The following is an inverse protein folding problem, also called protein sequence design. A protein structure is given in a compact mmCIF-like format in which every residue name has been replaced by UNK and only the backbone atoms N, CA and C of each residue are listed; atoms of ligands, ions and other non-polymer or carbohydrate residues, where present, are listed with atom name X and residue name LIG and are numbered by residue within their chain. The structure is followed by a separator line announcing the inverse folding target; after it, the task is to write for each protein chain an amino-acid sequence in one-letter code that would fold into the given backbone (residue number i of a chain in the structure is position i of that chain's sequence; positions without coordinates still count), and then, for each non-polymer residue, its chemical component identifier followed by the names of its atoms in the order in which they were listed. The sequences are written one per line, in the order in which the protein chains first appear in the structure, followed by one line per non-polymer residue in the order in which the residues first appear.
data_IF_617441162669
#
_entry.id   IF_617441162669
#
_cell.length_a   1.000
_cell.length_b   1.000
_cell.length_c   1.000
_cell.angle_alpha   90.00
_cell.angle_beta   90.00
_cell.angle_gamma   90.00
#
_symmetry.space_group_name_H-M   'P 1'
#
loop_
_entity.id
_entity.type
_entity.pdbx_description
1 polymer ?
#
# COMPACT_ATOMS: atom_id res chain seq x y z
N UNK A 1 41.87 28.71 -68.76
CA UNK A 1 41.83 27.90 -67.33
C UNK A 1 40.85 27.20 -67.07
N UNK A 2 40.94 26.11 -67.76
CA UNK A 2 39.70 25.19 -67.51
C UNK A 2 40.49 23.61 -67.44
N UNK A 3 41.51 23.17 -68.24
CA UNK A 3 42.10 22.23 -68.55
C UNK A 3 42.50 21.41 -66.76
N UNK A 4 43.14 22.71 -65.96
CA UNK A 4 43.67 22.35 -64.75
C UNK A 4 43.07 21.95 -63.73
N UNK A 5 41.42 21.75 -63.82
CA UNK A 5 40.50 22.18 -62.63
C UNK A 5 39.51 20.77 -62.88
N UNK A 6 39.42 20.29 -64.22
CA UNK A 6 38.70 19.22 -64.43
C UNK A 6 39.66 18.55 -64.51
N UNK A 7 40.90 17.96 -64.70
CA UNK A 7 42.23 16.73 -64.43
C UNK A 7 42.40 16.87 -62.58
N UNK A 8 41.98 17.65 -61.63
CA UNK A 8 42.30 17.75 -60.29
C UNK A 8 40.96 17.01 -59.85
N UNK A 9 39.22 17.36 -60.75
CA UNK A 9 38.21 16.85 -59.84
C UNK A 9 38.59 15.21 -60.47
N UNK A 10 39.05 15.18 -61.29
CA UNK A 10 39.11 14.02 -62.14
C UNK A 10 39.75 12.76 -61.43
N UNK A 11 40.92 13.23 -60.74
CA UNK A 11 42.08 12.86 -59.88
C UNK A 11 40.69 12.18 -58.57
N UNK A 12 40.42 13.50 -57.79
CA UNK A 12 39.69 13.36 -56.74
C UNK A 12 38.39 12.42 -56.83
N UNK A 13 38.14 12.15 -57.90
CA UNK A 13 37.14 11.78 -57.97
C UNK A 13 37.24 9.72 -58.23
N UNK A 14 38.91 10.29 -59.03
CA UNK A 14 39.19 8.24 -58.60
C UNK A 14 39.49 7.79 -57.39
N UNK A 15 39.93 8.61 -56.70
CA UNK A 15 40.45 8.87 -55.40
C UNK A 15 39.53 8.04 -54.56
N UNK A 16 38.17 9.08 -54.49
CA UNK A 16 37.38 8.96 -53.55
C UNK A 16 36.45 6.98 -54.15
N UNK A 17 36.68 7.24 -55.60
CA UNK A 17 35.51 6.08 -56.13
C UNK A 17 36.60 4.56 -55.15
N UNK A 18 37.82 4.70 -55.51
CA UNK A 18 38.83 3.59 -55.00
C UNK A 18 38.51 3.25 -53.53
N UNK A 19 38.55 4.50 -52.76
CA UNK A 19 38.43 3.98 -51.27
C UNK A 19 37.13 3.51 -50.81
N UNK A 20 35.82 3.97 -51.30
CA UNK A 20 34.79 3.10 -51.36
C UNK A 20 34.59 2.13 -51.48
N UNK A 21 35.72 1.42 -52.74
CA UNK A 21 35.62 -0.07 -53.04
C UNK A 21 36.54 -1.04 -51.97
N UNK A 22 36.98 -0.41 -51.40
CA UNK A 22 38.03 -1.13 -50.62
C UNK A 22 36.96 -0.99 -48.97
N UNK A 23 36.61 -0.42 -48.70
CA UNK A 23 35.64 -0.57 -47.78
C UNK A 23 34.92 -1.71 -47.68
N UNK A 24 34.81 -2.45 -48.13
CA UNK A 24 33.45 -3.34 -48.83
C UNK A 24 34.47 -4.71 -48.18
N UNK A 25 35.54 -4.76 -49.12
CA UNK A 25 36.78 -5.58 -48.81
C UNK A 25 37.15 -5.77 -46.95
N UNK A 26 36.96 -5.00 -46.63
CA UNK A 26 38.00 -4.99 -45.12
C UNK A 26 36.99 -5.13 -43.85
N UNK A 27 35.40 -5.10 -44.14
CA UNK A 27 34.46 -5.90 -44.01
C UNK A 27 33.90 -6.97 -43.83
N UNK A 28 34.42 -7.38 -45.56
CA UNK A 28 34.04 -8.89 -45.55
C UNK A 28 35.31 -9.57 -44.69
N UNK A 29 36.54 -9.12 -44.97
CA UNK A 29 37.74 -10.05 -44.14
C UNK A 29 37.27 -10.26 -42.64
N UNK A 30 36.64 -9.15 -42.17
CA UNK A 30 36.32 -9.56 -40.21
C UNK A 30 34.99 -10.47 -40.27
N UNK A 31 34.17 -10.35 -41.10
CA UNK A 31 33.20 -11.37 -40.68
C UNK A 31 33.42 -12.86 -40.80
N UNK A 32 34.53 -12.79 -41.93
CA UNK A 32 35.14 -14.38 -42.22
C UNK A 32 35.70 -15.39 -41.07
N UNK A 33 36.56 -14.37 -40.25
CA UNK A 33 37.09 -14.53 -38.83
C UNK A 33 36.40 -14.43 -37.76
N UNK A 34 35.23 -14.35 -37.56
CA UNK A 34 34.12 -14.62 -36.47
C UNK A 34 33.31 -15.94 -36.31
N UNK A 35 33.40 -16.75 -37.56
CA UNK A 35 32.48 -18.26 -37.90
C UNK A 35 33.46 -19.18 -38.47
N UNK A 36 34.49 -19.18 -37.86
CA UNK A 36 34.96 -20.21 -37.85
C UNK A 36 35.23 -21.36 -36.71
N UNK A 37 34.61 -22.76 -36.56
CA UNK A 37 34.78 -23.27 -34.96
C UNK A 37 36.00 -23.78 -34.85
N UNK A 38 36.39 -22.92 -34.09
CA UNK A 38 37.95 -23.44 -33.28
C UNK A 38 37.81 -24.66 -32.51
N UNK A 39 37.93 -25.63 -32.87
CA UNK A 39 38.36 -27.36 -32.30
C UNK A 39 39.32 -26.65 -31.39
N UNK A 40 38.71 -27.03 -30.10
CA UNK A 40 39.61 -26.77 -28.31
C UNK A 40 40.61 -27.88 -28.87
N UNK A 41 41.69 -27.92 -28.79
CA UNK A 41 42.98 -28.79 -28.05
C UNK A 41 42.92 -29.18 -26.40
N UNK A 42 42.68 -30.62 -26.16
CA UNK A 42 42.61 -31.06 -24.84
C UNK A 42 44.17 -30.76 -24.15
N UNK A 43 43.89 -29.68 -23.32
CA UNK A 43 45.43 -29.45 -22.87
C UNK A 43 45.07 -29.31 -21.07
N UNK A 44 44.75 -30.09 -20.21
CA UNK A 44 45.20 -30.78 -18.90
C UNK A 44 46.65 -31.53 -18.77
N UNK A 45 47.68 -31.21 -18.09
CA UNK A 45 47.81 -30.99 -16.52
C UNK A 45 48.97 -29.93 -16.61
N UNK A 46 48.80 -28.75 -15.92
CA UNK A 46 49.73 -27.91 -14.97
C UNK A 46 49.20 -27.14 -14.04
N UNK A 47 47.92 -27.38 -14.00
CA UNK A 47 47.55 -26.57 -12.73
C UNK A 47 47.29 -27.73 -11.57
N UNK A 48 47.83 -28.90 -11.41
CA UNK A 48 48.10 -29.94 -10.38
C UNK A 48 49.25 -29.71 -9.12
N UNK A 49 50.22 -29.25 -10.10
CA UNK A 49 51.24 -28.99 -9.22
C UNK A 49 51.38 -27.06 -8.69
N UNK A 50 50.59 -26.46 -9.14
CA UNK A 50 50.52 -25.18 -8.38
C UNK A 50 49.75 -25.49 -6.64
N UNK A 51 48.52 -26.51 -6.91
CA UNK A 51 47.28 -26.62 -6.01
C UNK A 51 48.06 -27.61 -5.11
N UNK A 52 49.02 -28.53 -5.49
CA UNK A 52 49.56 -29.51 -4.05
C UNK A 52 50.24 -28.50 -3.40
N UNK A 53 51.18 -27.41 -4.23
CA UNK A 53 51.83 -26.96 -3.16
C UNK A 53 51.27 -25.61 -2.10
N UNK A 54 50.10 -25.28 -2.43
CA UNK A 54 49.39 -24.63 -1.91
C UNK A 54 48.73 -25.14 -0.52
N UNK A 55 48.37 -26.43 -1.48
CA UNK A 55 47.72 -27.38 -0.01
C UNK A 55 48.51 -27.88 0.64
N UNK A 56 50.00 -28.31 0.42
CA UNK A 56 50.64 -28.20 1.77
C UNK A 56 50.95 -27.07 2.36
N UNK A 57 51.46 -25.97 2.15
CA UNK A 57 51.55 -24.27 3.17
C UNK A 57 50.23 -24.72 3.65
N UNK A 58 49.02 -24.48 3.07
CA UNK A 58 48.02 -24.34 4.03
C UNK A 58 47.76 -25.55 5.16
N UNK A 59 47.53 -26.92 4.71
CA UNK A 59 48.20 -28.12 5.89
C UNK A 59 49.43 -27.33 6.90
N UNK A 60 50.24 -27.08 6.67
CA UNK A 60 51.51 -26.69 7.42
C UNK A 60 50.82 -25.47 8.39
N UNK A 61 50.86 -24.38 8.00
CA UNK A 61 49.71 -23.00 9.00
C UNK A 61 48.81 -23.57 9.66
N UNK A 62 47.55 -24.44 9.42
CA UNK A 62 46.79 -25.56 10.01
C UNK A 62 47.01 -26.58 11.21
N UNK A 63 47.99 -26.73 11.18
CA UNK A 63 48.89 -27.67 11.65
C UNK A 63 49.52 -27.09 13.25
N UNK A 64 50.21 -25.88 12.71
CA UNK A 64 51.04 -24.38 13.81
C UNK A 64 50.01 -23.64 14.43
N UNK A 65 48.48 -23.29 13.56
CA UNK A 65 47.36 -22.49 14.80
C UNK A 65 46.26 -22.59 14.16
N UNK A 66 45.36 -23.29 15.12
CA UNK A 66 44.32 -23.50 14.92
C UNK A 66 43.22 -22.94 15.00
N UNK A 67 42.99 -21.31 15.06
CA UNK A 67 42.21 -20.70 14.20
C UNK A 67 42.11 -19.71 13.16
N UNK A 68 42.54 -20.71 12.17
CA UNK A 68 42.81 -19.86 10.57
C UNK A 68 41.43 -20.98 9.39
N UNK A 69 41.45 -21.59 10.29
CA UNK A 69 39.84 -22.87 9.27
C UNK A 69 38.82 -22.12 9.46
N UNK A 70 38.19 -20.62 9.66
CA UNK A 70 36.93 -20.44 9.56
C UNK A 70 36.98 -19.18 8.22
N UNK A 71 37.88 -19.35 7.40
CA UNK A 71 37.81 -17.93 6.38
C UNK A 71 37.68 -18.07 4.92
N UNK A 72 37.65 -19.15 4.89
CA UNK A 72 37.99 -19.54 2.89
C UNK A 72 36.81 -20.45 2.65
N UNK A 73 35.56 -20.91 3.32
CA UNK A 73 34.96 -22.29 3.21
C UNK A 73 33.19 -21.64 3.15
N UNK A 74 32.99 -20.56 3.26
CA UNK A 74 31.83 -19.48 3.73
C UNK A 74 31.47 -18.83 2.00
N UNK A 75 32.39 -18.68 0.62
CA UNK A 75 31.05 -18.06 -0.50
C UNK A 75 31.08 -19.09 -1.42
N UNK A 76 31.43 -20.23 -1.39
CA UNK A 76 30.63 -21.23 -2.63
C UNK A 76 29.80 -22.21 -2.07
N UNK A 77 29.19 -22.46 -0.66
CA UNK A 77 28.15 -22.89 0.13
C UNK A 77 26.87 -21.88 -0.32
N UNK A 78 27.01 -20.99 -0.45
CA UNK A 78 25.89 -19.99 -0.73
C UNK A 78 25.30 -19.87 -2.51
N UNK A 79 25.78 -20.25 -2.69
CA UNK A 79 25.53 -19.79 -4.54
C UNK A 79 24.83 -20.83 -5.09
N UNK A 80 24.65 -22.30 -4.17
CA UNK A 80 23.37 -23.12 -4.43
C UNK A 80 21.95 -23.63 -3.18
N UNK A 81 22.28 -22.60 -2.65
CA UNK A 81 20.94 -22.75 -2.02
C UNK A 81 20.18 -22.19 -2.38
N UNK A 82 18.77 -22.50 -2.55
CA UNK A 82 17.43 -22.00 -3.31
C UNK A 82 17.43 -20.92 -2.19
N UNK A 83 17.11 -19.55 -2.65
CA UNK A 83 16.45 -19.16 -1.66
C UNK A 83 15.37 -19.41 -0.73
N UNK A 84 15.29 -19.09 1.00
CA UNK A 84 14.62 -19.68 1.64
C UNK A 84 13.40 -19.63 1.15
N UNK A 85 12.59 -20.22 0.48
CA UNK A 85 10.89 -19.76 0.33
C UNK A 85 10.04 -19.02 1.43
N UNK A 86 9.79 -17.86 1.44
CA UNK A 86 9.05 -17.28 2.39
C UNK A 86 8.61 -17.94 3.10
N UNK A 87 8.30 -18.16 4.61
CA UNK A 87 7.28 -19.05 5.36
C UNK A 87 6.24 -18.40 4.87
N UNK A 88 5.42 -19.29 4.47
CA UNK A 88 3.90 -18.80 4.35
C UNK A 88 2.99 -18.54 4.93
N UNK A 89 2.69 -16.81 5.44
CA UNK A 89 1.88 -15.99 5.74
C UNK A 89 0.94 -16.67 6.29
N UNK A 90 0.13 -16.58 7.11
CA UNK A 90 -1.48 -16.73 7.35
C UNK A 90 -2.16 -15.88 6.69
N UNK A 91 -3.46 -16.32 6.14
CA UNK A 91 -4.52 -15.85 6.12
C UNK A 91 -5.36 -15.44 7.22
N UNK A 92 -5.08 -13.88 6.54
CA UNK A 92 -5.84 -12.86 7.48
C UNK A 92 -7.45 -11.94 7.32
N UNK A 93 -7.85 -11.86 7.79
CA UNK A 93 -9.32 -11.67 7.37
C UNK A 93 -9.53 -10.52 8.60
N UNK A 94 -8.72 -9.14 7.99
CA UNK A 94 -8.54 -7.84 8.66
C UNK A 94 -7.79 -6.69 7.40
N UNK A 95 -7.95 -5.67 7.23
CA UNK A 95 -7.14 -4.51 6.63
C UNK A 95 -5.80 -5.00 6.59
N UNK A 96 -4.69 -4.21 5.77
CA UNK A 96 -3.51 -4.42 5.82
C UNK A 96 -2.59 -2.84 5.17
N UNK A 97 -1.38 -2.58 6.06
CA UNK A 97 -1.21 -1.31 4.91
C UNK A 97 0.66 -2.02 5.26
N UNK A 98 1.08 -1.00 4.08
CA UNK A 98 2.79 -1.65 3.83
C UNK A 98 3.10 -0.73 2.61
N UNK A 99 4.16 -1.39 2.39
CA UNK A 99 4.62 -0.40 1.40
C UNK A 99 5.84 1.05 2.11
N UNK A 100 6.30 1.32 0.94
CA UNK A 100 7.16 2.79 1.65
C UNK A 100 6.50 3.82 1.46
N UNK A 101 6.16 4.79 2.41
CA UNK A 101 6.24 5.97 2.56
C UNK A 101 7.02 7.38 1.58
N UNK A 102 6.39 8.16 0.69
CA UNK A 102 7.08 8.89 -0.33
C UNK A 102 8.33 8.29 -1.09
N UNK A 103 7.72 7.12 -1.54
CA UNK A 103 8.32 6.32 -2.71
C UNK A 103 7.39 6.57 -3.84
N UNK A 104 8.26 7.58 -5.18
CA UNK A 104 7.65 7.44 -6.40
C UNK A 104 7.80 5.94 -6.74
N UNK A 105 6.00 5.81 -7.24
CA UNK A 105 5.57 4.60 -7.56
C UNK A 105 5.98 4.76 -8.73
N UNK A 106 6.15 3.65 -9.46
CA UNK A 106 4.56 3.34 -11.17
C UNK A 106 4.38 1.98 -10.75
N UNK A 107 2.95 1.26 -10.95
CA UNK A 107 2.51 0.03 -11.37
C UNK A 107 2.71 0.06 -12.83
N UNK A 108 3.16 -1.29 -13.05
CA UNK A 108 3.55 -1.45 -14.53
C UNK A 108 2.45 -2.84 -14.72
N UNK A 109 2.44 -3.64 -14.38
CA UNK A 109 1.98 -4.67 -14.47
C UNK A 109 0.31 -4.82 -13.06
N UNK A 110 -0.74 -5.50 -13.47
CA UNK A 110 -1.69 -6.42 -12.70
C UNK A 110 -1.59 -7.62 -13.06
N UNK A 111 -0.97 -8.94 -13.01
CA UNK A 111 -0.79 -10.41 -13.20
C UNK A 111 -2.12 -11.05 -11.91
N UNK A 112 -3.09 -11.84 -12.57
CA UNK A 112 -3.94 -12.55 -11.81
C UNK A 112 -3.88 -14.12 -12.14
N UNK A 113 -3.27 -15.04 -11.38
CA UNK A 113 -3.82 -16.79 -11.52
C UNK A 113 -4.65 -17.56 -10.51
N UNK A 114 -4.93 -18.41 -10.91
CA UNK A 114 -5.75 -19.16 -9.50
C UNK A 114 -4.47 -20.61 -9.23
N UNK A 115 -4.64 -20.78 -8.00
CA UNK A 115 -3.91 -21.41 -7.33
C UNK A 115 -4.33 -22.75 -7.04
N UNK A 116 -4.17 -23.75 -7.08
CA UNK A 116 -5.33 -24.63 -6.86
C UNK A 116 -4.32 -25.85 -6.21
N UNK A 117 -3.53 -25.37 -5.20
CA UNK A 117 -2.26 -26.06 -3.77
C UNK A 117 -3.59 -25.93 -2.69
N UNK A 118 -3.78 -26.55 -1.82
CA UNK A 118 -4.41 -27.00 -0.43
C UNK A 118 -3.46 -25.79 0.94
N UNK A 119 -4.06 -24.98 0.92
CA UNK A 119 -5.57 -24.39 0.54
C UNK A 119 -5.48 -23.73 -0.90
N UNK A 120 -6.42 -23.14 -1.31
CA UNK A 120 -6.43 -22.91 -2.65
C UNK A 120 -6.55 -21.79 -2.61
N UNK A 121 -5.66 -20.89 -3.49
CA UNK A 121 -6.12 -19.08 -3.97
C UNK A 121 -5.96 -18.56 -4.76
N UNK A 122 -6.72 -17.21 -5.09
CA UNK A 122 -6.24 -16.94 -5.98
C UNK A 122 -5.61 -15.66 -6.04
N UNK A 123 -4.30 -15.61 -6.56
CA UNK A 123 -3.09 -14.47 -6.19
C UNK A 123 -3.36 -13.34 -7.59
N UNK A 124 -3.48 -11.96 -6.96
CA UNK A 124 -3.04 -11.09 -7.37
C UNK A 124 -1.84 -10.20 -7.40
N UNK A 125 -0.98 -9.84 -8.40
CA UNK A 125 0.33 -9.28 -8.21
C UNK A 125 0.62 -8.17 -8.87
N UNK A 126 0.83 -7.51 -8.32
CA UNK A 126 0.64 -5.55 -8.60
C UNK A 126 2.26 -5.64 -8.79
N UNK A 127 2.91 -5.32 -10.03
CA UNK A 127 4.37 -5.22 -10.40
C UNK A 127 4.79 -3.79 -10.85
N UNK A 128 5.65 -3.23 -9.68
CA UNK A 128 6.33 -1.75 -9.55
C UNK A 128 7.69 -1.58 -9.92
N UNK A 129 7.76 -0.71 -10.81
CA UNK A 129 9.13 -0.35 -11.30
C UNK A 129 10.10 -0.02 -10.03
N UNK A 130 9.86 0.52 -9.32
CA UNK A 130 10.63 1.39 -7.88
C UNK A 130 10.80 0.79 -7.02
N UNK A 131 10.06 -0.21 -6.58
CA UNK A 131 9.38 -0.21 -4.94
C UNK A 131 8.28 -0.41 -4.80
N UNK A 132 7.73 -1.00 -3.54
CA UNK A 132 6.27 -1.27 -3.47
C UNK A 132 6.34 -0.08 -2.64
N UNK A 133 5.05 1.51 -3.11
CA UNK A 133 4.84 2.37 -2.90
C UNK A 133 4.02 1.92 -1.47
N UNK A 134 3.66 3.33 -0.82
CA UNK A 134 2.68 3.06 0.87
C UNK A 134 1.75 2.66 -0.02
N UNK A 135 0.81 1.46 0.67
CA UNK A 135 -0.38 0.63 0.36
C UNK A 135 -1.35 1.20 1.62
N UNK A 136 -2.72 0.85 1.10
CA UNK A 136 -3.70 0.56 2.14
C UNK A 136 -4.86 -0.62 1.61
N UNK A 137 -4.93 -1.53 1.88
CA UNK A 137 -5.57 -2.67 1.31
C UNK A 137 -6.72 -2.69 2.75
N UNK A 138 -8.04 -2.27 2.05
CA UNK A 138 -9.07 -2.10 2.91
C UNK A 138 -10.52 -2.94 2.19
N UNK A 139 -10.79 -3.81 3.06
CA UNK A 139 -11.98 -4.84 3.04
C UNK A 139 -13.68 -4.31 2.88
N UNK A 140 -14.06 -4.70 2.17
CA UNK A 140 -15.39 -4.19 1.53
C UNK A 140 -16.45 -5.24 2.18
N UNK A 141 -17.43 -4.61 2.29
CA UNK A 141 -18.26 -5.77 2.87
C UNK A 141 -19.33 -5.74 1.60
N UNK A 142 -19.49 -4.67 0.28
CA UNK A 142 -19.91 -4.84 -0.42
C UNK A 142 -19.35 -4.81 -2.07
N UNK A 143 -19.24 -5.26 -3.27
CA UNK A 143 -18.35 -4.96 -4.03
C UNK A 143 -19.08 -3.80 -4.84
N UNK A 144 -19.57 -2.54 -4.60
CA UNK A 144 -19.62 -0.96 -4.60
C UNK A 144 -19.03 -0.28 -4.20
N UNK A 145 -18.12 -0.08 -5.12
CA UNK A 145 -17.06 1.47 -4.54
C UNK A 145 -17.88 2.74 -5.53
N UNK A 146 -16.99 4.18 -4.62
CA UNK A 146 -16.79 5.19 -4.87
C UNK A 146 -15.76 5.66 -5.79
N UNK A 147 -15.62 6.35 -7.28
CA UNK A 147 -14.78 6.52 -7.93
C UNK A 147 -14.15 8.28 -7.19
N UNK A 148 -12.89 7.61 -7.13
CA UNK A 148 -12.29 9.30 -5.83
C UNK A 148 -12.07 10.19 -6.72
N UNK A 149 -12.49 10.33 -7.74
CA UNK A 149 -12.10 11.67 -9.15
C UNK A 149 -13.71 12.32 -9.05
N UNK A 150 -14.76 11.33 -9.40
CA UNK A 150 -15.71 11.84 -9.61
C UNK A 150 -16.94 11.39 -9.00
N UNK A 151 -16.73 11.29 -7.82
CA UNK A 151 -17.77 10.53 -6.67
C UNK A 151 -18.97 9.63 -7.17
N UNK A 152 -18.57 8.99 -8.22
CA UNK A 152 -19.80 8.11 -9.07
C UNK A 152 -19.27 6.89 -8.63
N UNK A 153 -20.98 6.35 -8.37
CA UNK A 153 -21.04 4.25 -7.82
C UNK A 153 -20.12 4.00 -8.84
N UNK A 154 -19.53 3.05 -8.97
CA UNK A 154 -19.21 1.97 -9.58
C UNK A 154 -19.29 0.77 -9.03
N UNK A 155 -20.21 -0.59 -9.63
CA UNK A 155 -20.58 -1.95 -8.91
C UNK A 155 -19.67 -3.01 -9.70
N UNK A 156 -18.56 -3.72 -9.06
CA UNK A 156 -18.20 -4.59 -9.44
C UNK A 156 -18.51 -5.51 -9.39
N UNK A 157 -17.95 -7.10 -10.28
CA UNK A 157 -18.51 -8.46 -10.22
C UNK A 157 -17.98 -9.23 -9.08
N UNK A 158 -19.24 -9.70 -8.36
CA UNK A 158 -18.73 -10.23 -6.92
C UNK A 158 -19.96 -9.98 -5.93
N UNK A 159 -20.03 -10.39 -4.75
CA UNK A 159 -20.82 -9.80 -3.94
C UNK A 159 -20.26 -9.02 -2.65
N UNK A 160 -18.78 -8.63 -2.80
CA UNK A 160 -17.82 -8.60 -1.42
C UNK A 160 -16.35 -7.97 -2.13
N UNK A 161 -15.81 -6.96 -1.80
CA UNK A 161 -14.45 -6.40 -2.04
C UNK A 161 -13.47 -6.01 -1.38
N UNK A 162 -12.38 -5.79 -1.86
CA UNK A 162 -11.53 -4.91 -1.59
C UNK A 162 -10.89 -3.84 -2.17
N UNK A 163 -10.72 -3.00 -1.39
CA UNK A 163 -10.34 -1.28 -1.86
C UNK A 163 -8.84 -1.21 -1.49
N UNK A 164 -8.26 -1.08 -2.53
CA UNK A 164 -6.95 -1.33 -2.46
C UNK A 164 -6.13 0.13 -3.11
N UNK A 165 -5.26 0.81 -2.37
CA UNK A 165 -4.88 2.31 -2.54
C UNK A 165 -3.68 2.44 -2.63
N UNK A 166 -3.31 2.57 -3.42
CA UNK A 166 -1.27 3.32 -3.10
C UNK A 166 -0.85 4.38 -3.63
N UNK A 167 -0.47 5.30 -2.54
CA UNK A 167 0.10 6.56 -3.11
C UNK A 167 1.55 6.73 -3.75
N UNK A 168 1.41 8.14 -3.73
CA UNK A 168 2.86 8.44 -4.78
C UNK A 168 2.84 7.91 -6.07
N UNK A 169 2.23 7.18 -6.56
CA UNK A 169 1.86 5.84 -7.39
C UNK A 169 1.23 6.49 -8.84
N UNK A 170 1.66 6.53 -10.03
CA UNK A 170 1.35 6.25 -10.98
C UNK A 170 1.16 5.32 -11.65
N UNK A 171 0.49 4.58 -12.98
CA UNK A 171 0.06 4.16 -13.88
C UNK A 171 0.31 4.07 -14.73
N UNK A 172 0.95 3.02 -15.52
CA UNK A 172 1.37 3.12 -16.85
C UNK A 172 0.81 1.50 -17.60
N UNK A 173 0.26 1.47 -18.94
CA UNK A 173 0.55 0.31 -19.73
C UNK A 173 -0.51 -0.91 -18.92
N UNK A 174 -1.33 -0.34 -18.19
CA UNK A 174 -1.88 -1.50 -16.98
C UNK A 174 -3.28 -1.07 -17.14
N UNK A 175 -4.52 -2.09 -18.00
CA UNK A 175 -6.06 -1.56 -17.93
C UNK A 175 -6.34 -1.40 -17.19
N UNK A 176 -7.36 -0.34 -16.99
CA UNK A 176 -8.29 0.30 -16.54
C UNK A 176 -9.51 -0.76 -15.72
N UNK A 177 -10.10 -1.94 -16.31
CA UNK A 177 -10.77 -3.17 -16.06
C UNK A 177 -10.17 -4.21 -16.45
N UNK A 178 -10.10 -4.71 -15.69
CA UNK A 178 -9.81 -6.32 -15.91
C UNK A 178 -10.80 -7.27 -15.21
N UNK A 179 -11.44 -8.38 -15.93
CA UNK A 179 -12.45 -9.34 -14.91
C UNK A 179 -12.00 -10.85 -15.09
N UNK A 180 -11.30 -11.54 -14.70
CA UNK A 180 -10.43 -12.70 -14.59
C UNK A 180 -11.78 -13.48 -14.23
N UNK A 181 -12.81 -13.34 -14.11
CA UNK A 181 -13.78 -14.64 -13.10
C UNK A 181 -13.62 -15.50 -12.56
N UNK A 182 -12.22 -15.37 -11.96
CA UNK A 182 -11.65 -16.63 -11.01
C UNK A 182 -12.43 -17.15 -9.98
N UNK A 183 -12.37 -18.40 -9.48
CA UNK A 183 -13.28 -18.44 -7.81
C UNK A 183 -13.39 -17.59 -6.70
N UNK A 184 -12.41 -16.56 -6.79
CA UNK A 184 -12.10 -15.98 -5.61
C UNK A 184 -12.48 -14.76 -6.34
N UNK A 185 -11.46 -14.23 -6.81
CA UNK A 185 -11.34 -13.05 -7.57
C UNK A 185 -12.17 -12.42 -8.95
N UNK A 186 -12.71 -11.83 -9.13
CA UNK A 186 -14.20 -11.74 -10.19
C UNK A 186 -13.94 -10.65 -10.72
N UNK A 187 -13.51 -9.38 -10.40
CA UNK A 187 -12.87 -8.19 -11.09
C UNK A 187 -11.83 -7.26 -10.37
N UNK A 188 -10.84 -6.54 -11.46
CA UNK A 188 -10.11 -5.95 -10.79
C UNK A 188 -10.31 -4.35 -11.55
N UNK A 189 -10.44 -3.33 -11.04
CA UNK A 189 -10.88 -1.76 -12.09
C UNK A 189 -9.96 -1.03 -11.40
N UNK A 190 -9.78 0.18 -11.70
CA UNK A 190 -9.37 1.39 -11.54
C UNK A 190 -10.30 2.05 -11.56
N UNK A 191 -10.46 2.46 -9.94
CA UNK A 191 -11.50 3.24 -9.23
C UNK A 191 -10.96 5.26 -9.07
N UNK A 192 -9.53 4.95 -9.35
CA UNK A 192 -8.94 6.85 -8.94
C UNK A 192 -7.37 6.51 -9.38
N UNK A 193 -7.29 7.60 -10.32
CA UNK A 193 -5.78 7.94 -10.37
C UNK A 193 -5.66 9.39 -10.35
N UNK A 194 -5.57 9.85 -9.32
CA UNK A 194 -5.40 11.27 -9.70
C UNK A 194 -4.65 12.01 -8.13
N UNK A 195 -3.35 13.16 -8.58
CA UNK A 195 -2.43 13.30 -7.53
C UNK A 195 -1.64 12.22 -6.93
N UNK A 196 -1.59 11.42 -7.58
CA UNK A 196 -0.28 9.93 -7.72
C UNK A 196 -0.76 9.03 -6.15
N UNK A 197 -2.54 9.27 -5.97
CA UNK A 197 -3.31 8.15 -5.03
C UNK A 197 -3.91 7.47 -6.71
N UNK A 198 -3.55 5.76 -6.57
CA UNK A 198 -4.25 5.04 -7.76
C UNK A 198 -4.68 3.95 -6.39
N UNK A 199 -6.23 4.17 -6.92
CA UNK A 199 -7.26 3.35 -6.16
C UNK A 199 -7.51 2.63 -7.14
N UNK A 200 -7.55 0.76 -6.25
CA UNK A 200 -8.56 -0.32 -7.33
C UNK A 200 -9.43 -0.88 -6.19
N UNK A 201 -10.77 -0.90 -7.41
CA UNK A 201 -11.81 -1.81 -6.58
C UNK A 201 -11.47 -3.14 -6.85
N UNK A 202 -11.49 -4.24 -5.93
CA UNK A 202 -11.49 -5.66 -6.48
C UNK A 202 -12.82 -6.19 -6.18
N UNK A 203 -13.47 -6.62 -6.86
CA UNK A 203 -14.82 -7.53 -6.27
C UNK A 203 -14.96 -8.73 -6.45
N UNK A 204 -15.00 -9.49 -4.58
CA UNK A 204 -14.83 -10.88 -5.16
C UNK A 204 -15.80 -11.66 -5.05
N UNK A 205 -15.93 -12.99 -4.65
CA UNK A 205 -17.37 -13.61 -4.91
C UNK A 205 -17.64 -13.89 -3.31
N UNK A 206 -17.02 -13.92 -2.44
CA UNK A 206 -17.45 -13.48 -1.08
C UNK A 206 -16.55 -12.93 0.12
N UNK A 207 -16.63 -12.71 1.09
CA UNK A 207 -16.20 -12.09 2.56
C UNK A 207 -14.43 -12.61 3.12
N UNK A 208 -13.63 -13.22 2.18
CA UNK A 208 -12.47 -14.26 2.19
C UNK A 208 -11.25 -13.25 2.89
N UNK A 209 -10.82 -14.03 3.39
CA UNK A 209 -9.48 -13.82 3.79
C UNK A 209 -8.48 -13.37 3.05
N UNK A 210 -7.63 -12.53 3.30
CA UNK A 210 -6.43 -12.49 2.51
C UNK A 210 -4.92 -12.95 3.09
N UNK A 211 -4.03 -13.05 1.98
CA UNK A 211 -2.66 -12.97 2.50
C UNK A 211 -1.79 -11.78 2.05
N UNK A 212 -0.70 -11.01 2.31
CA UNK A 212 -0.15 -10.30 1.65
C UNK A 212 1.27 -10.45 1.79
N UNK A 213 1.93 -10.40 0.38
CA UNK A 213 3.57 -10.37 0.42
C UNK A 213 3.96 -9.12 -0.33
N UNK A 214 4.94 -8.69 0.45
CA UNK A 214 6.22 -7.93 -0.37
C UNK A 214 7.33 -8.34 -0.65
N UNK A 215 7.10 -8.41 -1.89
CA UNK A 215 8.67 -9.30 -2.65
C UNK A 215 9.56 -7.91 -3.21
N UNK A 216 10.66 -8.16 -2.70
CA UNK A 216 11.73 -7.16 -3.66
C UNK A 216 12.28 -7.66 -4.82
N UNK A 217 12.65 -7.08 -5.74
CA UNK A 217 14.05 -7.78 -6.86
C UNK A 217 13.17 -8.79 -7.87
N UNK A 218 11.68 -8.45 -8.76
CA UNK A 218 11.96 -7.21 -8.71
C UNK A 218 10.58 -7.03 -7.53
N UNK A 219 10.07 -5.50 -7.64
CA UNK A 219 9.34 -4.90 -6.39
C UNK A 219 7.90 -5.47 -6.76
N UNK A 220 7.18 -6.22 -6.12
CA UNK A 220 5.69 -6.75 -5.88
C UNK A 220 5.01 -6.88 -4.74
N UNK A 221 3.87 -6.13 -4.86
CA UNK A 221 2.58 -6.50 -4.11
C UNK A 221 1.83 -7.85 -4.22
N UNK A 222 1.97 -8.73 -3.47
CA UNK A 222 1.39 -10.12 -3.92
C UNK A 222 0.27 -10.20 -2.61
N UNK A 223 -1.12 -10.55 -3.27
CA UNK A 223 -2.08 -10.41 -2.83
C UNK A 223 -2.69 -11.88 -3.36
N UNK A 224 -2.77 -12.68 -1.89
CA UNK A 224 -3.43 -14.22 -2.36
C UNK A 224 -4.84 -14.01 -1.46
N UNK A 225 -6.16 -14.85 -2.06
CA UNK A 225 -7.58 -14.74 -1.55
C UNK A 225 -7.72 -16.08 -1.43
N UNK A 226 -7.94 -16.27 -0.78
CA UNK A 226 -8.42 -18.00 -0.36
C UNK A 226 -9.43 -18.24 -1.20
N UNK A 227 -10.01 -19.47 -2.39
CA UNK A 227 -10.74 -19.76 -2.83
C UNK A 227 -11.78 -20.88 -1.86
N UNK A 228 -11.24 -21.41 -1.24
CA UNK A 228 -11.81 -21.93 0.35
C UNK A 228 -12.98 -21.21 0.54
N UNK A 229 -14.41 -21.60 0.25
CA UNK A 229 -15.76 -20.62 1.34
C UNK A 229 -15.16 -21.34 2.46
N UNK A 230 -14.09 -20.81 3.78
CA UNK A 230 -13.96 -21.15 5.15
C UNK A 230 -15.32 -20.28 5.73
N UNK A 231 -16.58 -20.23 5.23
CA UNK A 231 -17.51 -19.62 6.12
C UNK A 231 -16.93 -19.62 7.24
N UNK A 232 -16.10 -19.16 7.93
CA UNK A 232 -15.49 -18.89 8.99
C UNK A 232 -16.93 -18.69 10.29
N UNK A 233 -17.65 -19.21 10.62
CA UNK A 233 -18.07 -19.42 11.67
C UNK A 233 -17.12 -18.93 12.86
N UNK A 234 -16.32 -18.05 13.49
CA UNK A 234 -16.04 -17.71 14.20
C UNK A 234 -15.44 -18.50 15.41
N UNK A 235 -14.73 -19.79 15.79
CA UNK A 235 -14.42 -20.49 16.66
C UNK A 235 -13.92 -19.50 17.58
N UNK A 236 -14.63 -19.92 19.38
CA UNK A 236 -14.43 -18.78 20.28
C UNK A 236 -13.14 -18.75 20.20
N UNK A 237 -12.14 -18.13 20.98
CA UNK A 237 -10.94 -17.20 21.26
C UNK A 237 -10.94 -18.01 22.11
N UNK A 238 -10.16 -19.18 22.12
CA UNK A 238 -8.90 -19.81 23.32
C UNK A 238 -7.65 -18.32 23.57
N UNK A 239 -7.80 -18.09 24.60
CA UNK A 239 -7.12 -17.13 24.97
C UNK A 239 -5.49 -17.09 24.97
N UNK A 240 -4.62 -16.57 25.26
CA UNK A 240 -3.21 -16.23 25.52
C UNK A 240 -2.45 -15.24 24.66
N UNK A 241 -1.61 -14.07 25.60
CA UNK A 241 -2.10 -13.17 26.56
C UNK A 241 -2.63 -11.90 26.00
N UNK A 242 -3.80 -11.50 26.38
CA UNK A 242 -4.09 -10.26 26.23
C UNK A 242 -3.25 -8.82 26.25
N UNK A 243 -3.13 -8.27 24.97
CA UNK A 243 -3.00 -6.77 25.47
C UNK A 243 -3.97 -6.06 24.83
N UNK A 244 -4.63 -5.41 25.73
CA UNK A 244 -5.93 -5.16 25.70
C UNK A 244 -6.36 -4.28 23.98
N UNK A 245 -7.13 -4.83 23.50
CA UNK A 245 -7.78 -4.16 22.45
C UNK A 245 -9.23 -4.09 22.53
N UNK A 246 -10.05 -2.73 23.38
CA UNK A 246 -10.74 -2.56 23.71
C UNK A 246 -12.25 -3.30 23.13
N UNK A 247 -12.90 -4.81 23.42
CA UNK A 247 -13.58 -5.37 23.00
C UNK A 247 -15.01 -5.56 23.12
N UNK A 248 -15.52 -4.31 24.13
CA UNK A 248 -16.18 -4.23 24.95
C UNK A 248 -16.86 -2.53 24.11
N UNK A 249 -17.82 -2.51 23.46
CA UNK A 249 -17.95 -1.94 22.67
C UNK A 249 -19.41 -1.45 23.99
N UNK A 250 -19.33 -1.22 24.58
CA UNK A 250 -20.06 -0.69 26.06
C UNK A 250 -21.10 -0.24 25.72
N UNK A 251 -22.60 -0.40 26.48
CA UNK A 251 -23.39 0.08 26.18
C UNK A 251 -23.64 1.69 25.71
N UNK A 252 -24.48 2.02 24.83
CA UNK A 252 -25.15 3.21 24.44
C UNK A 252 -25.47 3.90 25.62
N UNK A 253 -24.77 4.79 26.45
CA UNK A 253 -25.11 6.10 27.41
C UNK A 253 -25.44 6.95 26.88
N UNK A 254 -26.13 7.87 27.24
CA UNK A 254 -26.93 9.47 27.44
C UNK A 254 -25.85 9.81 28.44
N UNK A 255 -24.38 9.34 28.47
CA UNK A 255 -23.35 10.67 29.21
C UNK A 255 -22.51 11.13 28.50
N UNK A 256 -21.85 12.26 28.44
CA UNK A 256 -20.47 12.49 27.71
C UNK A 256 -19.49 11.35 27.69
N UNK A 257 -18.77 11.48 26.54
CA UNK A 257 -17.67 10.70 26.84
C UNK A 257 -16.61 11.35 26.59
N UNK A 258 -15.13 10.76 26.83
CA UNK A 258 -13.66 11.48 27.47
C UNK A 258 -12.65 9.88 27.10
N UNK A 259 -11.56 10.15 26.64
CA UNK A 259 -10.47 9.44 26.41
C UNK A 259 -9.36 9.99 25.90
N UNK A 260 -8.70 8.68 25.09
CA UNK A 260 -7.19 8.95 24.40
C UNK A 260 -6.37 9.80 25.63
N UNK A 261 -5.28 10.39 24.88
CA UNK A 261 -4.32 11.27 25.80
C UNK A 261 -3.34 12.48 25.30
N UNK A 262 -3.33 13.31 26.64
CA UNK A 262 -2.34 14.39 26.26
C UNK A 262 -0.81 14.41 25.93
N UNK A 263 -0.77 13.72 24.67
CA UNK A 263 1.06 13.37 24.58
C UNK A 263 1.55 14.43 23.00
N UNK A 264 2.39 15.03 23.35
CA UNK A 264 3.48 15.18 22.23
C UNK A 264 4.02 14.06 21.70
N UNK A 265 4.34 14.68 19.85
CA UNK A 265 3.41 15.86 19.39
C UNK A 265 2.15 15.60 18.91
N UNK A 266 1.01 16.62 18.35
CA UNK A 266 0.45 16.52 17.80
C UNK A 266 -0.17 15.48 16.95
N UNK A 267 -1.60 14.76 17.03
CA UNK A 267 -1.61 13.97 15.78
C UNK A 267 -2.15 14.71 14.95
N UNK A 268 -1.97 14.26 13.62
CA UNK A 268 -2.43 14.90 11.87
C UNK A 268 -4.09 14.21 11.96
N UNK A 269 -4.69 14.52 12.14
CA UNK A 269 -6.18 14.48 11.31
C UNK A 269 -6.09 14.07 9.76
N UNK A 270 -6.37 12.82 9.30
CA UNK A 270 -6.11 12.13 7.90
C UNK A 270 -7.66 12.11 7.49
N UNK A 271 -8.47 11.96 8.32
CA UNK A 271 -9.80 11.12 7.77
C UNK A 271 -11.02 11.14 8.59
N UNK A 272 -12.11 11.81 8.41
CA UNK A 272 -13.95 11.94 8.32
C UNK A 272 -14.44 11.47 8.07
N UNK A 273 -15.12 10.36 8.45
CA UNK A 273 -16.00 9.61 7.92
C UNK A 273 -17.19 9.50 8.92
N UNK A 274 -18.43 9.28 7.81
CA UNK A 274 -19.89 9.40 8.29
C UNK A 274 -20.70 8.51 7.84
N UNK A 275 -21.24 7.45 8.44
CA UNK A 275 -21.87 6.82 7.61
C UNK A 275 -23.20 5.54 8.83
N UNK A 276 -24.48 5.27 7.98
CA UNK A 276 -25.32 4.83 8.95
C UNK A 276 -24.82 3.20 8.78
N UNK A 277 -25.20 2.73 10.06
CA UNK A 277 -24.96 0.99 10.25
C UNK A 277 -26.09 0.49 10.24
N UNK A 278 -25.98 -0.92 9.86
CA UNK A 278 -27.28 -1.85 9.37
C UNK A 278 -27.65 -2.33 11.11
N UNK A 279 -26.82 -2.30 11.98
CA UNK A 279 -27.15 -2.74 13.43
C UNK A 279 -27.47 -1.45 14.13
N UNK A 280 -28.27 -0.63 13.48
CA UNK A 280 -29.03 0.68 14.42
C UNK A 280 -28.09 1.72 14.80
N UNK A 281 -27.56 1.85 14.02
CA UNK A 281 -26.86 3.21 14.80
C UNK A 281 -26.03 4.24 13.63
N UNK A 282 -25.56 5.32 13.89
CA UNK A 282 -25.31 6.22 13.15
C UNK A 282 -23.62 6.23 13.33
N UNK A 283 -22.97 5.97 12.48
CA UNK A 283 -21.10 6.25 13.09
C UNK A 283 -20.59 7.22 12.12
N UNK A 284 -19.41 8.34 13.18
CA UNK A 284 -18.45 8.94 13.23
C UNK A 284 -17.19 8.69 13.05
N UNK A 285 -15.86 8.35 12.48
CA UNK A 285 -14.90 7.94 12.62
C UNK A 285 -14.37 8.91 12.40
N UNK A 286 -13.16 9.93 13.24
CA UNK A 286 -12.15 10.11 13.26
C UNK A 286 -10.91 9.68 12.91
N UNK A 287 -9.81 9.49 12.28
CA UNK A 287 -8.66 8.78 11.54
C UNK A 287 -7.49 9.81 12.09
N UNK A 288 -6.50 9.31 12.81
CA UNK A 288 -5.01 10.26 12.87
C UNK A 288 -4.01 9.50 12.78
N UNK A 289 -3.17 10.41 12.04
CA UNK A 289 -1.41 9.61 12.14
C UNK A 289 -0.80 10.34 12.87
N UNK A 290 0.35 9.57 13.29
CA UNK A 290 1.46 10.54 13.66
C UNK A 290 2.01 11.29 13.34
N UNK A 291 2.32 12.55 13.45
CA UNK A 291 3.56 13.08 12.35
C UNK A 291 4.76 12.38 12.05
N UNK A 292 6.07 12.66 11.31
CA UNK A 292 6.74 11.88 10.86
C UNK A 292 8.03 11.90 11.89
N UNK A 293 8.17 11.01 12.45
CA UNK A 293 9.43 10.42 13.86
C UNK A 293 8.20 10.10 14.88
N UNK A 294 7.17 9.94 15.05
CA UNK A 294 6.28 10.13 16.15
C UNK A 294 5.86 8.64 16.29
N UNK A 295 5.59 8.07 17.50
CA UNK A 295 4.63 7.06 17.84
C UNK A 295 3.10 7.36 17.34
N UNK A 296 2.38 6.80 17.32
CA UNK A 296 1.23 6.71 16.85
C UNK A 296 0.58 6.72 18.44
N UNK A 297 -0.78 7.52 18.49
CA UNK A 297 -1.59 7.51 19.91
C UNK A 297 -2.75 8.39 19.36
N UNK A 298 -3.89 8.04 19.79
CA UNK A 298 -5.09 8.82 19.93
C UNK A 298 -5.19 10.21 20.96
N UNK A 299 -5.09 11.09 20.04
CA UNK A 299 -5.15 12.52 20.76
C UNK A 299 -6.64 12.27 22.08
N UNK A 300 -5.79 13.03 23.18
CA UNK A 300 -6.87 13.38 24.23
C UNK A 300 -8.36 14.42 23.54
N UNK A 301 -9.93 13.47 24.16
CA UNK A 301 -10.57 13.62 23.21
C UNK A 301 -12.09 14.20 24.42
N UNK A 302 -12.69 14.88 24.66
CA UNK A 302 -14.26 14.99 24.86
C UNK A 302 -15.24 15.16 23.50
N UNK A 303 -16.51 13.83 23.97
CA UNK A 303 -17.48 14.16 22.93
C UNK A 303 -18.56 14.63 23.86
N UNK A 304 -19.37 15.59 24.01
CA UNK A 304 -19.72 16.28 25.26
C UNK A 304 -21.44 16.60 24.40
N UNK A 305 -22.72 16.19 24.68
CA UNK A 305 -23.66 16.31 23.96
C UNK A 305 -24.39 17.42 24.47
N UNK A 306 -24.73 18.21 22.95
CA UNK A 306 -25.92 19.26 23.76
C UNK A 306 -27.03 19.39 23.35
N UNK A 307 -27.70 20.03 23.82
CA UNK A 307 -28.73 20.26 23.83
C UNK A 307 -29.86 21.17 22.65
N UNK A 308 -28.80 21.60 21.97
CA UNK A 308 -29.42 22.41 20.33
C UNK A 308 -28.06 21.92 19.53
N UNK A 309 -28.61 22.41 18.30
CA UNK A 309 -27.15 22.28 16.95
C UNK A 309 -26.83 24.25 16.98
N UNK A 310 -26.79 24.53 17.84
CA UNK A 310 -26.04 26.04 18.47
C UNK A 310 -24.77 26.06 18.56
N UNK A 311 -23.50 26.43 17.76
CA UNK A 311 -22.01 26.02 18.29
C UNK A 311 -21.63 27.42 18.06
N UNK A 312 -20.42 27.52 18.75
CA UNK A 312 -19.44 28.55 18.61
C UNK A 312 -18.39 27.81 18.06
N UNK A 313 -17.50 28.99 16.97
CA UNK A 313 -16.77 28.18 16.00
C UNK A 313 -15.24 28.88 16.92
N UNK A 314 -14.19 28.25 17.19
CA UNK A 314 -13.10 28.34 18.00
C UNK A 314 -11.94 28.74 16.73
N UNK A 315 -11.17 29.88 16.98
CA UNK A 315 -11.14 30.76 18.17
C UNK A 315 -11.80 32.10 17.74
N UNK A 316 -12.39 31.92 16.53
CA UNK A 316 -13.16 32.77 16.08
C UNK A 316 -14.42 33.82 16.66
N UNK A 317 -15.05 32.96 17.33
CA UNK A 317 -16.28 33.09 18.32
C UNK A 317 -17.51 33.00 17.33
N UNK A 318 -17.73 33.28 16.03
CA UNK A 318 -18.83 33.38 15.26
C UNK A 318 -19.60 31.86 16.04
N UNK A 319 -20.96 32.03 15.51
CA UNK A 319 -21.78 31.60 15.59
C UNK A 319 -22.25 30.60 14.52
N UNK A 320 -23.03 28.94 14.52
CA UNK A 320 -22.80 28.33 13.18
C UNK A 320 -24.24 27.46 14.59
N UNK A 321 -24.92 26.88 12.84
CA UNK A 321 -26.29 26.13 13.90
C UNK A 321 -26.45 25.51 12.35
N UNK A 322 -26.17 24.51 13.01
CA UNK A 322 -25.94 22.71 12.47
C UNK A 322 -27.45 22.73 11.90
N UNK A 323 -27.74 21.61 10.90
CA UNK A 323 -29.16 20.52 10.88
C UNK A 323 -29.66 20.14 12.01
N UNK A 324 -30.12 19.69 12.45
CA UNK A 324 -31.17 19.23 13.68
C UNK A 324 -31.80 20.02 14.55
N UNK A 325 -31.79 19.48 16.06
CA UNK A 325 -32.42 20.05 16.76
C UNK A 325 -31.81 19.43 18.04
N UNK A 326 -30.75 18.91 18.30
CA UNK A 326 -29.63 18.42 19.25
C UNK A 326 -28.11 18.43 18.65
N UNK A 327 -27.18 18.07 19.71
CA UNK A 327 -25.79 17.93 19.07
C UNK A 327 -25.07 17.23 19.56
N UNK A 328 -23.55 17.27 19.27
CA UNK A 328 -22.34 16.96 19.99
C UNK A 328 -21.56 18.22 19.40
N UNK A 329 -20.63 18.02 20.94
CA UNK A 329 -19.42 18.30 20.31
C UNK A 329 -18.08 17.93 20.81
N UNK A 330 -17.27 17.19 19.88
CA UNK A 330 -16.31 16.83 19.95
C UNK A 330 -14.91 17.94 19.82
N UNK A 331 -14.33 17.12 20.64
CA UNK A 331 -12.72 18.56 21.19
C UNK A 331 -11.74 17.38 21.26
N UNK A 332 -10.62 17.67 20.20
CA UNK A 332 -9.51 17.21 20.78
C UNK A 332 -8.34 17.98 20.83
N UNK A 333 -7.65 17.79 22.11
CA UNK A 333 -6.46 17.96 22.36
C UNK A 333 -4.88 17.58 21.45
N UNK A 334 -4.04 18.18 21.52
CA UNK A 334 -3.00 17.87 20.38
C UNK A 334 -3.59 16.95 19.27
N UNK A 335 -4.10 17.96 18.56
CA UNK A 335 -4.20 17.41 17.11
C UNK A 335 -4.29 18.24 16.65
N UNK A 336 -4.50 18.39 15.01
CA UNK A 336 -4.77 19.15 13.64
C UNK A 336 -5.19 19.11 12.62
N UNK A 337 -6.37 19.11 11.55
CA UNK A 337 -6.06 18.83 10.56
C UNK A 337 -5.83 19.61 8.83
N UNK A 338 -4.97 21.11 9.71
CA UNK A 338 -4.39 21.98 8.73
C UNK A 338 -3.66 22.03 7.78
N UNK A 339 -2.98 21.05 7.88
CA UNK A 339 -2.09 20.38 6.61
C UNK A 339 -1.87 18.83 6.67
N UNK A 340 -3.02 18.42 7.18
CA UNK A 340 -3.32 16.99 7.17
C UNK A 340 -4.62 16.12 6.38
N UNK A 341 -5.93 16.99 6.29
CA UNK A 341 -7.11 16.81 6.17
C UNK A 341 -7.40 17.58 4.87
N UNK A 342 -8.03 16.96 4.04
CA UNK A 342 -7.80 17.68 2.51
C UNK A 342 -9.61 17.47 2.07
N UNK A 343 -10.27 16.61 2.92
CA UNK A 343 -11.74 17.00 2.52
C UNK A 343 -12.50 17.90 3.81
N UNK A 344 -14.24 17.81 2.89
CA UNK A 344 -14.65 18.69 3.15
C UNK A 344 -15.22 18.77 4.93
N UNK A 345 -14.97 19.91 5.42
CA UNK A 345 -14.92 20.66 6.67
C UNK A 345 -16.61 20.68 7.00
N UNK A 346 -17.14 20.67 6.32
CA UNK A 346 -18.59 20.14 6.33
C UNK A 346 -19.48 19.68 5.59
N UNK A 347 -19.84 18.40 6.51
CA UNK A 347 -20.42 17.15 6.01
C UNK A 347 -21.85 16.85 5.97
N UNK A 348 -22.46 16.69 4.97
CA UNK A 348 -24.43 16.97 5.49
C UNK A 348 -24.59 15.28 4.95
N UNK A 349 -24.23 14.40 5.93
CA UNK A 349 -24.66 13.10 5.22
C UNK A 349 -26.09 12.68 5.36
N UNK A 350 -27.22 13.74 5.75
CA UNK A 350 -28.52 13.34 5.83
C UNK A 350 -28.75 11.77 6.53
N UNK A 351 -28.23 11.56 7.51
CA UNK A 351 -28.89 10.03 8.18
C UNK A 351 -29.51 10.20 8.96
N UNK A 352 -30.31 8.81 9.26
CA UNK A 352 -31.45 9.15 9.95
C UNK A 352 -31.04 9.39 11.61
N UNK A 353 -30.07 9.46 12.38
CA UNK A 353 -29.99 10.86 13.21
C UNK A 353 -28.68 11.77 13.01
N UNK A 354 -27.33 11.51 12.76
CA UNK A 354 -26.61 12.55 12.44
C UNK A 354 -26.89 13.01 10.84
N UNK A 355 -27.28 14.12 11.23
CA UNK A 355 -27.93 15.14 10.17
C UNK A 355 -26.42 16.19 9.35
N UNK A 356 -25.33 16.60 10.54
CA UNK A 356 -24.50 17.06 9.75
C UNK A 356 -23.30 17.37 10.56
N UNK A 357 -22.16 17.12 10.34
CA UNK A 357 -20.61 17.14 10.62
C UNK A 357 -19.70 18.45 10.29
N UNK A 358 -19.30 19.39 11.26
CA UNK A 358 -18.89 20.74 10.37
C UNK A 358 -17.74 20.58 12.00
N UNK A 359 -16.64 21.02 11.28
CA UNK A 359 -15.33 21.60 11.67
C UNK A 359 -15.93 22.90 12.27
N UNK A 360 -15.75 23.35 13.92
CA UNK A 360 -15.39 24.42 14.74
C UNK A 360 -14.07 24.99 14.79
N UNK A 361 -13.41 24.05 14.95
CA UNK A 361 -11.77 25.12 15.31
C UNK A 361 -11.13 24.08 14.95
N UNK A 362 -9.61 24.77 14.40
CA UNK A 362 -8.59 24.10 14.66
C UNK A 362 -6.96 25.06 14.47
N UNK A 363 -6.68 25.18 15.98
CA UNK A 363 -6.08 26.13 16.27
C UNK A 363 -5.40 25.45 17.56
N UNK A 364 -3.87 26.07 17.50
CA UNK A 364 -2.78 25.11 18.73
C UNK A 364 -3.21 24.33 19.06
N UNK A 365 -3.32 23.53 18.11
CA UNK A 365 -3.57 21.93 18.57
C UNK A 365 -5.20 21.45 18.99
N UNK A 366 -5.62 22.38 19.74
CA UNK A 366 -7.27 22.33 19.46
C UNK A 366 -8.14 21.73 18.22
N UNK A 367 -8.52 20.62 17.83
CA UNK A 367 -9.28 20.68 17.14
C UNK A 367 -10.59 20.30 17.43
N UNK A 368 -11.63 21.28 17.00
CA UNK A 368 -13.07 20.66 17.53
C UNK A 368 -13.79 20.21 16.14
N UNK A 369 -14.88 19.59 16.41
CA UNK A 369 -15.95 19.29 15.45
C UNK A 369 -17.32 19.06 16.09
N UNK A 370 -18.29 20.14 15.29
CA UNK A 370 -19.82 19.76 15.73
C UNK A 370 -20.12 18.67 15.08
N UNK A 371 -21.41 17.56 15.74
CA UNK A 371 -22.21 16.85 14.46
C UNK A 371 -23.83 17.44 15.42
N UNK A 372 -24.56 17.59 14.26
CA UNK A 372 -25.83 18.07 14.41
C UNK A 372 -26.86 16.96 14.19
N UNK A 373 -27.91 16.91 14.80
CA UNK A 373 -28.39 15.73 15.44
C UNK A 373 -30.03 15.54 14.87
N UNK A 374 -30.27 15.24 14.46
CA UNK A 374 -32.37 15.30 14.52
C UNK A 374 -33.29 15.15 15.93
N UNK A 375 -32.41 14.53 16.67
CA UNK A 375 -32.92 14.03 18.19
C UNK A 375 -31.69 13.93 18.89
N UNK A 376 -32.13 14.44 20.51
CA UNK A 376 -31.59 13.59 21.22
C UNK A 376 -31.01 12.28 21.38
N UNK A 377 -30.12 11.36 21.14
CA UNK A 377 -29.43 10.34 21.55
C UNK A 377 -28.63 9.61 22.08
N UNK A 378 -28.50 8.63 22.98
CA UNK A 378 -27.45 8.34 23.64
C UNK A 378 -26.08 7.76 22.43
N UNK A 379 -24.87 7.95 23.14
CA UNK A 379 -23.39 7.61 22.28
C UNK A 379 -23.18 6.46 22.88
N UNK A 380 -21.98 5.60 22.45
CA UNK A 380 -20.79 5.03 22.46
C UNK A 380 -19.48 5.47 21.95
N UNK A 381 -18.44 5.45 22.56
CA UNK A 381 -17.28 5.54 21.79
C UNK A 381 -16.76 4.36 21.64
N UNK A 382 -15.37 4.19 21.30
CA UNK A 382 -14.45 2.91 20.68
C UNK A 382 -12.88 3.96 20.21
N UNK A 383 -12.02 3.52 20.52
CA UNK A 383 -10.56 3.76 20.62
C UNK A 383 -9.58 2.87 19.88
N UNK A 384 -9.48 2.64 18.38
CA UNK A 384 -8.76 1.81 17.56
C UNK A 384 -7.31 2.64 17.74
N UNK A 385 -6.66 1.09 17.78
CA UNK A 385 -5.35 1.19 17.20
C UNK A 385 -4.83 0.46 15.85
N UNK A 386 -3.73 1.52 14.73
CA UNK A 386 -3.58 0.78 13.54
C UNK A 386 -4.40 0.68 12.53
N UNK A 387 -4.88 1.93 12.09
CA UNK A 387 -4.87 2.91 12.44
C UNK A 387 -5.28 3.75 13.43
N UNK A 388 -4.85 5.03 14.31
CA UNK A 388 -5.53 5.09 15.39
C UNK A 388 -6.95 5.92 15.21
N UNK A 389 -7.94 5.94 15.24
CA UNK A 389 -9.23 6.09 15.19
C UNK A 389 -10.05 6.45 16.48
N UNK A 390 -10.66 7.36 16.72
CA UNK A 390 -12.15 7.51 17.53
C UNK A 390 -13.10 7.04 16.47
N UNK A 391 -13.86 6.16 17.58
CA UNK A 391 -15.11 6.15 16.41
C UNK A 391 -16.60 6.52 17.75
N UNK A 392 -17.04 7.45 17.14
CA UNK A 392 -18.31 7.57 17.67
C UNK A 392 -19.53 6.99 17.14
N UNK A 393 -20.18 5.80 18.14
CA UNK A 393 -21.72 5.77 17.18
C UNK A 393 -23.02 6.50 18.45
N UNK A 394 -23.91 6.77 17.28
CA UNK A 394 -24.94 7.45 17.97
C UNK A 394 -26.42 6.27 17.62
N UNK A 395 -26.96 6.53 18.36
CA UNK A 395 -27.93 5.39 19.13
C UNK A 395 -28.98 5.81 17.94
N UNK A 396 -29.93 4.78 16.93
CA UNK A 396 -30.94 5.51 16.12
C UNK A 396 -32.17 4.71 16.45
N UNK A 397 -33.18 5.34 16.40
CA UNK A 397 -34.72 4.68 16.73
C UNK A 397 -34.61 3.29 16.94
#
# INVERSE_FOLDING_TARGET
MSDKFENDLREHLHHEAEEIREFPRRLRGRIREGIAPRARPRMAPQLALAGALVLVAVAVLAVRNPQVITVVVSPIKNLLQPSPSPTPQPFACSDRSGGTTGLLGQLTAIRVAHHAEAPGFDRMVFDFSSGIPSYDLIRQESSTFVRDASGQSVTLAGSTGIKLIFRDTDVQGVPDDQKPNLPAVREIENIGNFERVLSYGIGLSSSQCVRVLELSNPSRLVVDVTTSTSASASPAPTPLPTVPEATDLGPFSCQDRGGGSETSPAMRLTDVRVAHQAAGYDRIVFQFAPPVGASAHLPAYTVSRQASTKFVKDPSGLEVTMRGSSGLRIVFHGASGADSYTKSRDITPGLPVVQEVEQLGDFEAVLSWGAGLSRPSCIRTLELSNPTRLVIDVQTP
#
